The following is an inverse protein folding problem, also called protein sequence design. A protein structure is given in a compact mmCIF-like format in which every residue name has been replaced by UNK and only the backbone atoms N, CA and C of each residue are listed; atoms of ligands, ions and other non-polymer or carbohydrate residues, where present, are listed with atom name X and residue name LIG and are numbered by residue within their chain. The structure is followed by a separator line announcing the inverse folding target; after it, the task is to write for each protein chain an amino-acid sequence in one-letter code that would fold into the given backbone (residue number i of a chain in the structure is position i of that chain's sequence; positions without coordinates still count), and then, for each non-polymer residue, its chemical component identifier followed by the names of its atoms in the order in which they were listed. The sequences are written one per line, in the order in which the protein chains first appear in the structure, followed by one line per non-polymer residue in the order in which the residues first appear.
data_IF_243469522164
#
_entry.id   IF_243469522164
#
_cell.length_a   1.000
_cell.length_b   1.000
_cell.length_c   1.000
_cell.angle_alpha   90.00
_cell.angle_beta   90.00
_cell.angle_gamma   90.00
#
_symmetry.space_group_name_H-M   'P 1'
#
loop_
_entity.id
_entity.type
_entity.pdbx_description
1 polymer ?
#
# COMPACT_ATOMS: atom_id res chain seq x y z
N UNK A 1 33.68 -8.50 36.45
CA UNK A 1 32.07 -8.65 36.70
C UNK A 1 31.27 -9.15 35.53
N UNK A 2 30.26 -10.25 35.71
CA UNK A 2 29.41 -11.22 34.86
C UNK A 2 28.51 -9.36 34.23
N UNK A 3 28.76 -9.24 33.26
CA UNK A 3 27.62 -8.84 32.75
C UNK A 3 25.67 -9.15 32.36
N UNK A 4 25.45 -8.68 32.78
CA UNK A 4 23.69 -8.90 32.32
C UNK A 4 22.90 -8.02 31.59
N UNK A 5 22.69 -8.39 30.41
CA UNK A 5 22.09 -6.66 29.72
C UNK A 5 20.50 -7.96 30.28
N UNK A 6 19.12 -7.37 30.62
CA UNK A 6 18.14 -8.47 30.95
C UNK A 6 17.00 -8.76 29.86
N UNK A 7 17.09 -9.86 29.18
CA UNK A 7 16.78 -10.62 28.14
C UNK A 7 14.90 -10.10 27.69
N UNK A 8 14.57 -9.36 28.43
CA UNK A 8 13.84 -8.91 28.53
C UNK A 8 13.59 -7.38 27.35
N UNK A 9 14.75 -6.93 26.68
CA UNK A 9 15.53 -6.04 25.73
C UNK A 9 15.60 -6.62 24.54
N UNK A 10 15.89 -8.03 24.07
CA UNK A 10 15.81 -8.49 22.67
C UNK A 10 14.60 -9.45 22.46
N UNK A 11 13.47 -9.61 23.07
CA UNK A 11 12.31 -9.83 23.08
C UNK A 11 11.67 -9.02 22.16
N UNK A 12 11.57 -7.56 21.96
CA UNK A 12 10.94 -6.34 21.08
C UNK A 12 11.37 -6.41 20.05
N UNK A 13 13.15 -6.39 19.97
CA UNK A 13 13.64 -6.82 18.89
C UNK A 13 13.20 -7.86 17.53
N UNK A 14 12.88 -8.96 18.44
CA UNK A 14 12.53 -9.90 17.35
C UNK A 14 11.07 -9.65 16.91
N UNK A 15 10.20 -9.15 17.55
CA UNK A 15 8.95 -8.58 16.82
C UNK A 15 9.00 -7.44 15.68
N UNK A 16 9.49 -6.68 15.94
CA UNK A 16 9.71 -5.81 14.57
C UNK A 16 10.31 -6.40 13.29
N UNK A 17 11.40 -7.30 13.76
CA UNK A 17 11.96 -7.62 12.76
C UNK A 17 10.93 -9.29 11.99
N UNK A 18 10.10 -9.76 12.74
CA UNK A 18 9.83 -10.68 12.57
C UNK A 18 8.30 -10.38 11.52
N UNK A 19 7.98 -9.83 11.07
CA UNK A 19 7.19 -8.95 9.58
C UNK A 19 7.86 -9.29 8.90
N UNK A 20 8.05 -11.05 8.59
CA UNK A 20 8.17 -11.24 6.91
C UNK A 20 6.78 -10.60 6.22
N UNK A 21 6.74 -9.67 5.75
CA UNK A 21 6.03 -9.43 4.34
C UNK A 21 6.00 -11.04 3.88
N UNK A 22 4.85 -11.64 3.83
CA UNK A 22 4.56 -12.32 2.70
C UNK A 22 4.45 -11.95 1.91
N UNK A 23 5.59 -11.84 0.92
CA UNK A 23 5.28 -11.39 -0.22
C UNK A 23 4.01 -12.13 -0.93
N UNK A 24 3.26 -11.77 -1.95
CA UNK A 24 2.27 -12.40 -2.49
C UNK A 24 3.15 -14.03 -2.86
N UNK A 25 2.54 -14.93 -2.70
CA UNK A 25 3.00 -16.34 -3.18
C UNK A 25 3.40 -16.50 -4.30
N UNK A 26 4.70 -16.98 -4.44
CA UNK A 26 5.06 -17.13 -5.77
C UNK A 26 4.60 -18.00 -6.61
N UNK A 27 4.01 -17.68 -7.83
CA UNK A 27 3.26 -18.17 -8.98
C UNK A 27 4.04 -19.31 -9.62
N UNK A 28 4.35 -20.39 -8.58
CA UNK A 28 5.19 -22.00 -8.82
C UNK A 28 4.60 -22.75 -7.16
N UNK A 29 3.26 -22.70 -7.02
CA UNK A 29 2.90 -23.80 -5.87
C UNK A 29 1.67 -23.83 -6.16
N UNK A 30 1.32 -25.09 -6.51
CA UNK A 30 -0.54 -25.27 -6.41
C UNK A 30 -0.84 -24.71 -5.17
N UNK A 31 -1.62 -24.11 -4.83
CA UNK A 31 -2.57 -23.17 -3.65
C UNK A 31 -3.66 -23.87 -3.80
N UNK A 32 -4.00 -25.32 -3.44
CA UNK A 32 -4.54 -26.71 -3.47
C UNK A 32 -6.40 -25.98 -3.39
N UNK A 33 -6.60 -24.79 -3.36
CA UNK A 33 -7.85 -23.74 -3.55
C UNK A 33 -8.37 -23.80 -4.43
N UNK A 34 -7.98 -24.08 -6.06
CA UNK A 34 -8.04 -23.77 -7.11
C UNK A 34 -8.45 -22.34 -7.86
N UNK A 35 -8.52 -21.56 -6.64
CA UNK A 35 -9.04 -20.16 -7.32
C UNK A 35 -7.75 -19.06 -7.17
N UNK A 36 -7.68 -18.28 -8.37
CA UNK A 36 -6.78 -17.83 -9.36
C UNK A 36 -6.75 -16.33 -7.84
N UNK A 37 -5.14 -16.27 -7.70
CA UNK A 37 -5.12 -15.61 -7.25
C UNK A 37 -3.51 -14.50 -7.53
N UNK A 38 -3.60 -13.52 -8.26
CA UNK A 38 -2.45 -12.92 -8.47
C UNK A 38 -2.35 -11.13 -8.27
N UNK A 39 -1.44 -10.79 -7.87
CA UNK A 39 -1.78 -9.08 -7.39
C UNK A 39 -0.92 -9.08 -8.78
N UNK A 40 -1.45 -7.86 -9.64
CA UNK A 40 -0.64 -7.28 -10.69
C UNK A 40 0.40 -6.21 -10.49
N UNK A 41 1.01 -5.54 -11.15
CA UNK A 41 1.67 -4.30 -10.63
C UNK A 41 1.08 -3.23 -11.35
N UNK A 42 1.05 -1.77 -11.16
CA UNK A 42 -0.22 -0.74 -11.46
C UNK A 42 0.07 -0.83 -13.17
N UNK A 43 1.79 -0.91 -13.73
CA UNK A 43 1.94 -0.90 -15.18
C UNK A 43 1.13 -2.34 -15.99
N UNK A 44 0.79 -3.24 -15.02
CA UNK A 44 0.27 -4.20 -15.78
C UNK A 44 -1.14 -3.66 -16.90
N UNK A 45 -2.33 -2.98 -16.29
CA UNK A 45 -2.83 -2.07 -16.95
C UNK A 45 -2.65 -1.63 -18.14
N UNK A 46 -1.81 -1.22 -18.61
CA UNK A 46 -0.97 -0.47 -19.77
C UNK A 46 -1.56 -1.16 -21.16
N UNK A 47 -1.11 -2.94 -20.90
CA UNK A 47 -2.11 -3.16 -21.95
C UNK A 47 -3.04 -3.04 -22.43
N UNK A 48 -3.86 -2.32 -21.90
CA UNK A 48 -5.47 -1.77 -22.31
C UNK A 48 -5.54 -1.05 -23.55
N UNK A 49 -4.48 -0.13 -23.14
CA UNK A 49 -4.12 1.18 -23.50
C UNK A 49 -4.70 0.83 -25.28
N UNK A 50 -4.67 0.39 -25.73
CA UNK A 50 -5.18 0.12 -26.97
C UNK A 50 -6.35 0.18 -27.59
N UNK A 51 -7.45 -0.45 -26.72
CA UNK A 51 -8.57 -0.47 -26.64
C UNK A 51 -9.51 0.30 -25.91
N UNK A 52 -8.59 0.48 -24.55
CA UNK A 52 -9.42 1.37 -23.47
C UNK A 52 -8.35 2.68 -23.43
N UNK A 53 -9.21 3.70 -22.39
CA UNK A 53 -8.26 4.92 -22.10
C UNK A 53 -7.97 4.64 -20.80
N UNK A 54 -7.09 4.34 -20.02
CA UNK A 54 -6.35 3.68 -18.63
C UNK A 54 -6.14 5.32 -17.91
N UNK A 55 -6.54 5.74 -16.52
CA UNK A 55 -6.28 6.23 -15.93
C UNK A 55 -6.20 5.37 -14.73
N UNK A 56 -5.40 6.34 -13.70
CA UNK A 56 -5.17 5.50 -12.60
C UNK A 56 -5.15 6.94 -11.42
N UNK A 57 -5.77 6.46 -10.54
CA UNK A 57 -5.91 7.32 -9.04
C UNK A 57 -5.53 7.03 -7.85
N UNK A 58 -5.02 8.07 -7.29
CA UNK A 58 -5.49 7.56 -5.94
C UNK A 58 -6.54 7.59 -4.99
N UNK A 59 -7.08 7.12 -4.62
CA UNK A 59 -8.18 6.68 -3.51
C UNK A 59 -7.68 7.08 -2.44
N UNK A 60 -6.54 6.74 -1.64
CA UNK A 60 -6.35 6.88 -0.37
C UNK A 60 -5.12 6.51 -0.21
N UNK A 61 -4.29 7.77 0.54
CA UNK A 61 -2.94 7.22 0.59
C UNK A 61 -2.87 5.63 1.52
N UNK A 62 -3.64 5.99 2.71
CA UNK A 62 -2.94 5.16 3.99
C UNK A 62 -4.31 4.13 4.66
N UNK A 63 -4.43 2.51 4.84
CA UNK A 63 -5.08 2.13 5.49
C UNK A 63 -5.01 2.57 7.03
N UNK A 64 -6.65 2.48 7.46
CA UNK A 64 -6.68 3.24 8.79
C UNK A 64 -6.19 3.07 10.21
N UNK A 65 -5.16 1.91 9.72
CA UNK A 65 -4.77 1.66 11.34
C UNK A 65 -3.01 2.28 11.09
N UNK A 66 -2.31 2.32 9.67
CA UNK A 66 -1.91 3.44 9.33
C UNK A 66 -2.10 4.89 9.59
N UNK A 67 -3.29 4.84 9.29
CA UNK A 67 -4.21 6.47 9.42
C UNK A 67 -4.02 7.24 11.14
N UNK A 68 -4.45 5.91 11.79
CA UNK A 68 -4.35 5.94 13.27
C UNK A 68 -3.18 6.29 14.16
N UNK A 69 -1.84 5.60 13.29
CA UNK A 69 -0.65 5.27 14.30
C UNK A 69 0.07 6.90 13.52
N UNK A 70 -0.11 7.29 12.37
CA UNK A 70 0.92 8.24 11.86
C UNK A 70 0.23 9.80 12.42
N UNK A 71 -1.43 9.86 12.32
CA UNK A 71 -2.17 11.20 12.36
C UNK A 71 -2.80 11.03 13.77
N UNK A 72 -2.47 12.35 14.56
CA UNK A 72 -2.94 12.06 16.41
C UNK A 72 -4.28 12.94 15.97
N UNK A 73 -5.33 11.90 17.20
CA UNK A 73 -6.58 12.87 16.69
C UNK A 73 -6.88 13.89 17.78
N UNK A 74 -6.18 15.15 17.07
CA UNK A 74 -6.61 16.61 16.98
C UNK A 74 -6.38 17.44 16.31
N UNK A 75 -6.63 18.83 16.72
CA UNK A 75 -6.59 19.73 15.84
C UNK A 75 -4.86 20.30 14.95
N UNK A 76 -4.00 19.30 15.35
CA UNK A 76 -2.86 19.50 14.30
C UNK A 76 -2.72 18.00 13.57
N UNK A 77 -3.56 17.40 13.80
CA UNK A 77 -4.04 16.00 12.91
C UNK A 77 -4.61 16.00 11.53
N UNK A 78 -6.09 16.85 11.76
CA UNK A 78 -6.52 17.47 10.51
C UNK A 78 -5.63 18.47 9.68
N UNK A 79 -5.11 18.98 10.22
CA UNK A 79 -4.08 20.11 9.46
C UNK A 79 -2.85 19.03 8.31
N UNK A 80 -2.81 18.14 9.51
CA UNK A 80 -2.09 16.63 8.33
C UNK A 80 -2.55 16.14 7.50
N UNK A 81 -3.69 15.79 7.62
CA UNK A 81 -4.85 15.62 6.55
C UNK A 81 -5.45 16.63 5.90
N UNK A 82 -5.29 17.56 5.84
CA UNK A 82 -5.68 18.47 4.83
C UNK A 82 -4.20 18.71 3.82
N UNK A 83 -3.07 18.67 4.03
CA UNK A 83 -1.84 18.64 3.60
C UNK A 83 -2.05 17.33 2.71
N UNK A 84 -2.36 16.45 3.65
CA UNK A 84 -1.86 15.14 2.59
C UNK A 84 -2.86 15.27 1.36
N UNK A 85 -4.49 15.93 1.67
CA UNK A 85 -5.15 15.46 0.59
C UNK A 85 -4.47 16.63 -0.44
N UNK A 86 -3.91 17.86 -0.25
CA UNK A 86 -3.68 18.73 -0.80
C UNK A 86 -2.44 18.18 -2.01
N UNK A 87 -1.67 17.79 -1.16
CA UNK A 87 -0.48 16.39 -2.34
C UNK A 87 -0.83 15.69 -2.85
N UNK A 88 -1.98 14.75 -2.72
CA UNK A 88 -2.48 13.85 -2.84
C UNK A 88 -3.54 13.82 -4.47
N UNK A 89 -4.01 15.47 -4.43
CA UNK A 89 -4.57 16.45 -5.57
C UNK A 89 -3.34 16.65 -6.70
N UNK A 90 -2.37 17.13 -5.63
CA UNK A 90 -0.91 17.88 -6.55
C UNK A 90 -0.58 16.35 -7.60
N UNK A 91 0.15 15.77 -6.87
CA UNK A 91 0.97 14.91 -7.44
C UNK A 91 0.01 13.50 -7.39
N UNK A 92 -0.84 12.85 -8.32
CA UNK A 92 -1.91 11.95 -8.02
C UNK A 92 -1.24 11.20 -8.44
N UNK A 93 -0.44 10.91 -9.92
CA UNK A 93 0.07 9.87 -10.15
C UNK A 93 1.65 9.56 -9.27
N UNK A 94 1.93 10.58 -8.47
CA UNK A 94 2.63 9.38 -6.90
C UNK A 94 2.13 8.88 -6.20
N UNK A 95 1.53 9.44 -6.42
CA UNK A 95 0.02 8.72 -4.76
C UNK A 95 -0.08 7.50 -5.26
N UNK A 96 -0.89 7.56 -6.35
CA UNK A 96 -1.29 6.30 -7.06
C UNK A 96 -0.18 5.14 -6.92
N UNK A 97 0.98 5.33 -7.73
CA UNK A 97 2.34 4.26 -7.30
C UNK A 97 2.63 3.86 -6.63
N UNK A 98 2.91 5.10 -5.45
CA UNK A 98 3.41 4.24 -4.46
C UNK A 98 2.90 4.17 -2.79
N UNK A 99 1.30 4.41 -3.00
CA UNK A 99 0.98 4.19 -1.83
C UNK A 99 -0.79 3.08 -1.95
N UNK A 100 -1.23 2.96 -0.86
CA UNK A 100 -2.12 1.73 -1.00
C UNK A 100 -3.45 1.23 -1.94
N UNK A 101 -3.54 2.23 -2.23
CA UNK A 101 -4.99 2.63 -2.98
C UNK A 101 -5.36 3.10 -4.01
N UNK A 102 -4.61 2.54 -5.37
CA UNK A 102 -4.67 3.46 -6.57
C UNK A 102 -6.26 2.59 -7.42
N UNK A 103 -6.83 3.61 -7.93
CA UNK A 103 -8.02 3.37 -8.23
C UNK A 103 -7.79 2.96 -9.98
N UNK A 104 -7.51 2.20 -10.87
CA UNK A 104 -8.10 2.00 -11.95
C UNK A 104 -9.02 2.23 -12.78
N UNK A 105 -9.29 3.35 -14.02
CA UNK A 105 -10.35 3.71 -14.64
C UNK A 105 -10.00 3.25 -16.07
N UNK A 106 -11.35 2.33 -16.28
CA UNK A 106 -10.85 1.94 -17.94
C UNK A 106 -12.34 2.26 -18.83
N UNK A 107 -11.69 3.39 -19.53
CA UNK A 107 -13.25 3.99 -20.35
C UNK A 107 -12.80 3.01 -21.90
N UNK A 108 -13.98 2.77 -22.14
CA UNK A 108 -14.12 1.87 -23.93
C UNK A 108 -13.84 3.34 -24.51
N UNK A 109 -12.65 3.28 -25.50
CA UNK A 109 -12.92 4.40 -26.70
C UNK A 109 -14.35 3.92 -27.40
N UNK A 110 -15.03 5.24 -27.81
CA UNK A 110 -15.63 5.29 -28.73
C UNK A 110 -15.38 5.00 -29.86
N UNK A 111 -15.79 3.70 -30.49
CA UNK A 111 -15.33 3.35 -31.97
C UNK A 111 -15.96 4.15 -32.79
#
# INVERSE_FOLDING_TARGET
MKSSIPARLLGKARKVLGRRTTAPSTPNGEDDSGIYFFVHPIEWWDRFRDTATVRVFPWRSFDADTQKGLIPDNRAGEKIFDLLFKLEDRFPDVFARHFEYPVIVLTKKSA
#
